data_IF_210892131346
#
_entry.id   IF_210892131346
#
_cell.length_a   1.000
_cell.length_b   1.000
_cell.length_c   1.000
_cell.angle_alpha   90.00
_cell.angle_beta   90.00
_cell.angle_gamma   90.00
#
_symmetry.space_group_name_H-M   'P 1'
#
loop_
_entity.id
_entity.type
_entity.pdbx_description
1 polymer ?
#
# COMPACT_ATOMS: atom_id res chain seq x y z
N UNK A 1 -13.68 11.70 0.12
CA UNK A 1 -13.21 10.50 0.33
C UNK A 1 -13.67 9.62 1.96
N UNK A 2 -14.43 8.38 1.68
CA UNK A 2 -14.71 7.76 2.83
C UNK A 2 -13.33 7.51 3.37
N UNK A 3 -13.40 7.48 4.82
CA UNK A 3 -12.70 7.43 5.98
C UNK A 3 -12.93 6.55 6.81
N UNK A 4 -12.24 5.47 6.69
CA UNK A 4 -12.67 4.46 7.86
C UNK A 4 -11.68 3.34 8.38
N UNK A 5 -11.68 3.20 9.45
CA UNK A 5 -10.78 1.94 10.40
C UNK A 5 -10.97 0.83 9.80
N UNK A 6 -10.02 0.01 8.59
CA UNK A 6 -9.82 -0.94 7.99
C UNK A 6 -9.86 -1.92 8.86
N UNK A 7 -10.59 -2.82 8.45
CA UNK A 7 -10.85 -4.26 9.36
C UNK A 7 -11.18 -5.01 8.21
N UNK A 8 -10.77 -6.55 8.71
CA UNK A 8 -10.37 -7.88 7.43
C UNK A 8 -12.27 -8.24 7.21
N UNK A 9 -12.93 -7.74 8.23
CA UNK A 9 -14.29 -7.97 8.19
C UNK A 9 -15.00 -7.29 7.49
N UNK A 10 -14.29 -5.72 7.20
CA UNK A 10 -15.23 -4.37 6.51
C UNK A 10 -14.31 -5.17 4.57
N UNK A 11 -13.26 -4.75 4.65
CA UNK A 11 -12.45 -5.60 3.19
C UNK A 11 -13.27 -6.59 2.74
N UNK A 12 -13.53 -7.77 3.48
CA UNK A 12 -14.45 -8.91 2.82
C UNK A 12 -15.98 -8.62 2.65
N UNK A 13 -16.82 -7.80 3.21
CA UNK A 13 -17.97 -7.44 3.42
C UNK A 13 -18.47 -5.97 1.97
N UNK A 14 -17.54 -5.00 1.78
CA UNK A 14 -17.37 -3.84 1.81
C UNK A 14 -18.08 -4.54 -0.04
N UNK A 15 -19.00 -3.47 -0.54
CA UNK A 15 -19.01 -3.76 -2.24
C UNK A 15 -18.89 -2.28 -2.49
N UNK A 16 -18.56 -2.10 -3.92
CA UNK A 16 -18.46 -1.15 -4.74
C UNK A 16 -20.12 0.19 -4.61
N UNK A 17 -20.50 0.78 -4.38
CA UNK A 17 -21.98 1.60 -4.68
C UNK A 17 -22.13 1.30 -6.47
N UNK A 18 -23.39 1.60 -6.26
CA UNK A 18 -23.72 0.81 -7.77
C UNK A 18 -23.84 2.05 -8.26
N UNK A 19 -23.50 3.13 -8.42
CA UNK A 19 -23.49 4.56 -9.09
C UNK A 19 -21.66 4.58 -9.48
N UNK A 20 -21.09 3.60 -9.17
CA UNK A 20 -19.34 4.20 -9.35
C UNK A 20 -18.78 3.22 -9.74
N UNK A 21 -17.72 3.38 -10.62
CA UNK A 21 -16.90 2.34 -11.52
C UNK A 21 -15.72 1.65 -10.13
N UNK A 22 -15.67 2.55 -9.11
CA UNK A 22 -14.87 2.38 -8.27
C UNK A 22 -14.59 3.19 -7.07
N UNK A 23 -14.45 2.78 -6.12
CA UNK A 23 -14.26 3.83 -4.42
C UNK A 23 -12.56 3.26 -3.58
N UNK A 24 -12.30 4.07 -3.21
CA UNK A 24 -11.21 3.93 -2.48
C UNK A 24 -11.33 4.66 -1.04
N UNK A 25 -11.42 3.53 0.12
CA UNK A 25 -11.68 3.54 1.28
C UNK A 25 -10.70 3.69 1.86
N UNK A 26 -10.30 5.07 2.47
CA UNK A 26 -8.60 5.49 3.58
C UNK A 26 -8.70 4.72 4.87
N UNK A 27 -7.64 4.04 5.62
CA UNK A 27 -7.46 3.78 6.41
C UNK A 27 -7.53 4.72 7.63
N UNK A 28 -8.19 5.07 8.73
CA UNK A 28 -8.47 6.23 9.65
C UNK A 28 -8.38 6.19 10.66
N UNK A 29 -7.84 5.74 12.09
CA UNK A 29 -8.09 5.77 13.16
C UNK A 29 -9.08 6.26 13.65
N UNK A 30 -9.55 7.33 12.98
CA UNK A 30 -11.15 7.51 13.72
C UNK A 30 -12.15 6.80 13.17
N UNK A 31 -12.90 5.77 13.42
CA UNK A 31 -14.16 5.80 12.71
C UNK A 31 -14.98 6.59 12.77
N UNK A 32 -16.37 6.36 12.08
CA UNK A 32 -17.21 6.95 11.80
C UNK A 32 -18.49 6.94 13.49
N UNK A 33 -18.36 6.33 14.11
CA UNK A 33 -18.42 6.61 15.75
C UNK A 33 -17.89 7.35 16.71
N UNK A 34 -17.27 8.16 16.22
CA UNK A 34 -15.98 8.77 16.85
C UNK A 34 -14.85 8.00 17.34
N UNK A 35 -14.97 7.12 17.98
CA UNK A 35 -14.00 5.93 18.55
C UNK A 35 -12.82 5.70 17.59
N UNK A 36 -11.35 6.19 18.59
CA UNK A 36 -9.92 6.47 18.41
C UNK A 36 -9.63 4.61 18.11
N UNK A 37 -9.18 4.08 17.27
CA UNK A 37 -8.43 2.88 17.06
C UNK A 37 -7.26 3.00 17.05
N UNK A 38 -6.26 2.42 17.87
CA UNK A 38 -4.84 2.00 17.46
C UNK A 38 -4.40 1.39 16.08
N UNK A 39 -3.49 1.65 15.71
CA UNK A 39 -2.81 1.33 14.49
C UNK A 39 -3.44 1.36 12.92
N UNK A 40 -4.25 2.40 12.93
CA UNK A 40 -4.69 2.92 11.25
C UNK A 40 -3.07 3.48 11.08
N UNK A 41 -2.73 3.49 9.41
CA UNK A 41 -1.37 3.71 9.22
C UNK A 41 -1.92 4.53 7.68
N UNK A 42 -1.49 5.50 7.82
CA UNK A 42 -1.97 6.80 7.01
C UNK A 42 -1.14 6.51 5.73
N UNK A 43 -1.87 6.96 4.31
CA UNK A 43 -1.86 6.66 3.25
C UNK A 43 -2.51 5.22 3.25
N UNK A 44 -2.61 4.15 3.44
CA UNK A 44 -3.20 2.79 3.47
C UNK A 44 -4.39 3.27 2.91
N UNK A 45 -5.12 2.53 1.94
CA UNK A 45 -6.63 2.35 1.21
C UNK A 45 -6.98 1.14 0.67
N UNK A 46 -7.98 0.73 0.78
CA UNK A 46 -8.92 -0.38 0.00
C UNK A 46 -9.68 0.53 -1.21
N UNK A 47 -8.85 -0.16 -2.38
CA UNK A 47 -9.56 -0.29 -3.71
C UNK A 47 -10.29 -1.30 -3.89
N UNK A 48 -11.88 -0.21 -4.22
CA UNK A 48 -13.24 -1.57 -4.43
C UNK A 48 -13.29 -1.30 -5.68
N UNK A 49 -13.74 -2.08 -6.59
CA UNK A 49 -14.49 -1.74 -7.86
C UNK A 49 -15.86 -2.00 -8.21
N UNK A 50 -16.59 -1.89 -9.63
CA UNK A 50 -17.54 -2.24 -9.55
C UNK A 50 -17.36 -3.64 -9.77
N UNK A 51 -16.65 -4.60 -10.40
CA UNK A 51 -16.95 -6.00 -10.29
C UNK A 51 -16.18 -6.49 -8.99
N UNK A 52 -16.15 -5.81 -8.09
CA UNK A 52 -15.80 -6.56 -6.76
C UNK A 52 -14.49 -6.85 -6.88
N UNK A 53 -13.53 -6.81 -7.35
CA UNK A 53 -12.38 -6.83 -6.76
C UNK A 53 -11.34 -5.79 -6.42
N UNK A 54 -10.80 -6.03 -5.15
CA UNK A 54 -10.38 -5.21 -4.28
C UNK A 54 -9.16 -5.38 -3.88
N UNK A 55 -8.51 -4.05 -3.83
CA UNK A 55 -6.79 -4.54 -3.74
C UNK A 55 -6.12 -3.60 -2.81
N UNK A 56 -5.50 -3.56 -1.95
CA UNK A 56 -4.66 -2.22 -1.19
C UNK A 56 -4.05 -1.31 -1.77
N UNK A 57 -4.00 -0.35 -1.66
CA UNK A 57 -3.24 1.10 -2.10
C UNK A 57 -2.52 1.48 -1.13
N UNK A 58 -1.28 1.70 -1.43
CA UNK A 58 -0.61 3.03 -0.77
C UNK A 58 -0.18 4.54 -1.53
N UNK A 59 -0.97 5.25 -1.07
CA UNK A 59 -0.71 6.80 -1.45
C UNK A 59 0.27 7.59 -0.64
N UNK A 60 1.34 8.17 -1.41
CA UNK A 60 2.74 8.82 -0.54
C UNK A 60 3.21 9.87 -1.49
N UNK A 61 4.03 10.43 -1.22
CA UNK A 61 4.33 11.78 -1.68
C UNK A 61 6.16 11.36 -1.76
N UNK A 62 6.37 11.25 -2.83
CA UNK A 62 8.05 11.66 -3.06
C UNK A 62 8.61 12.39 -4.04
N UNK A 63 9.34 13.35 -3.59
CA UNK A 63 10.13 14.62 -4.34
C UNK A 63 8.74 15.77 -5.31
N UNK A 64 8.61 15.71 -3.82
CA UNK A 64 7.28 16.89 -4.48
C UNK A 64 5.89 16.04 -5.16
N UNK A 65 5.66 14.98 -5.86
CA UNK A 65 4.76 14.35 -6.39
C UNK A 65 4.01 13.50 -5.53
N UNK A 66 2.36 13.21 -5.83
CA UNK A 66 2.17 12.70 -4.97
C UNK A 66 1.89 11.15 -6.06
N UNK A 67 2.12 9.91 -5.39
CA UNK A 67 1.96 9.00 -6.12
C UNK A 67 0.68 7.87 -5.27
N UNK A 68 0.35 6.98 -5.77
CA UNK A 68 -0.23 5.78 -5.59
C UNK A 68 -0.03 4.72 -6.32
N UNK A 69 0.32 3.75 -5.51
CA UNK A 69 0.78 2.08 -6.04
C UNK A 69 -0.26 1.14 -5.24
N UNK A 70 -0.48 0.16 -6.09
CA UNK A 70 -1.25 -1.18 -5.53
C UNK A 70 -0.17 -2.21 -4.79
N UNK A 71 -0.31 -2.76 -3.55
CA UNK A 71 0.07 -2.98 -2.77
C UNK A 71 -0.05 -4.46 -2.99
N UNK A 72 -1.08 -5.00 -3.38
CA UNK A 72 -1.93 -6.21 -3.60
C UNK A 72 -3.56 -6.59 -3.54
N UNK A 73 -3.61 -7.90 -4.40
CA UNK A 73 -5.38 -7.96 -3.90
C UNK A 73 -5.09 -8.45 -2.39
N UNK A 74 -6.93 -7.89 -2.05
CA UNK A 74 -7.35 -8.35 -0.65
C UNK A 74 -7.91 -9.84 -0.75
N UNK A 75 -7.56 -10.74 -1.62
CA UNK A 75 -7.23 -12.37 -1.49
C UNK A 75 -5.65 -12.80 -0.98
N UNK A 76 -5.29 -12.08 -1.26
CA UNK A 76 -3.64 -12.76 -1.09
C UNK A 76 -3.10 -11.58 0.41
N UNK A 77 -3.64 -10.45 0.38
CA UNK A 77 -3.08 -9.62 1.70
C UNK A 77 -4.25 -9.53 2.74
N UNK A 78 -4.06 -9.41 3.88
CA UNK A 78 -4.95 -8.98 4.91
C UNK A 78 -4.85 -7.67 5.55
N UNK A 79 -5.43 -6.90 6.18
CA UNK A 79 -5.33 -5.22 7.05
C UNK A 79 -3.80 -5.10 7.50
N UNK A 80 -3.63 -6.22 8.46
CA UNK A 80 -2.13 -6.03 8.75
C UNK A 80 -0.78 -6.05 8.39
N UNK A 81 -1.24 -7.23 7.03
CA UNK A 81 0.27 -7.73 6.29
C UNK A 81 0.31 -6.15 5.09
N UNK A 82 -0.85 -5.67 4.96
CA UNK A 82 -1.00 -4.44 4.32
C UNK A 82 -0.43 -3.01 4.96
N UNK A 83 -0.99 -2.64 6.26
CA UNK A 83 -0.40 -1.82 7.36
C UNK A 83 1.38 -2.30 7.21
N UNK A 84 1.79 -3.37 8.08
CA UNK A 84 3.48 -3.65 7.53
C UNK A 84 4.05 -3.42 6.57
N UNK A 85 3.49 -3.88 5.26
CA UNK A 85 3.84 -3.51 3.95
C UNK A 85 3.97 -1.32 3.81
N UNK A 86 2.84 -0.69 4.34
CA UNK A 86 3.08 0.75 3.95
C UNK A 86 4.39 1.31 5.09
N UNK A 87 3.89 0.83 6.49
CA UNK A 87 5.03 1.31 6.94
C UNK A 87 6.69 1.49 6.60
N UNK A 88 7.15 -0.31 6.27
CA UNK A 88 7.87 -0.40 5.96
C UNK A 88 8.29 0.10 4.34
N UNK A 89 7.03 0.48 3.47
CA UNK A 89 7.66 1.36 2.34
C UNK A 89 7.73 3.08 3.13
N UNK A 90 7.01 3.25 3.63
CA UNK A 90 7.36 4.83 4.54
C UNK A 90 9.11 4.84 5.20
N UNK A 91 9.31 4.13 6.19
CA UNK A 91 10.95 3.55 6.43
C UNK A 91 11.38 3.90 5.14
N UNK A 92 11.62 3.16 3.80
CA UNK A 92 12.27 3.27 2.56
C UNK A 92 12.25 4.92 2.12
N UNK A 93 11.30 5.54 2.03
CA UNK A 93 10.87 6.78 1.60
C UNK A 93 11.15 7.70 2.73
N UNK A 94 11.62 7.60 4.06
CA UNK A 94 12.49 8.31 4.83
C UNK A 94 13.86 8.57 4.73
N UNK A 95 14.10 7.43 4.11
CA UNK A 95 15.63 7.39 3.57
C UNK A 95 15.76 7.59 2.51
N UNK A 96 15.14 7.88 1.75
CA UNK A 96 15.30 9.01 0.64
C UNK A 96 15.22 7.53 -0.88
N UNK A 97 14.82 6.72 -0.66
CA UNK A 97 14.71 5.84 -1.87
C UNK A 97 13.29 5.69 -2.28
N UNK A 98 13.24 5.87 -2.83
CA UNK A 98 11.64 5.35 -3.85
C UNK A 98 11.19 4.17 -4.05
N UNK A 99 10.12 3.51 -2.50
CA UNK A 99 10.11 1.88 -2.84
C UNK A 99 9.55 1.63 -3.85
N UNK A 100 8.99 2.20 -4.82
CA UNK A 100 8.86 1.78 -6.17
C UNK A 100 10.17 1.74 -7.63
N UNK A 101 10.94 2.70 -6.84
CA UNK A 101 12.05 2.05 -8.18
C UNK A 101 12.06 0.84 -7.86
N UNK A 102 11.80 0.51 -9.24
CA UNK A 102 12.47 -1.24 -9.83
C UNK A 102 13.97 -1.52 -9.58
N UNK A 103 13.78 -2.71 -8.42
CA UNK A 103 14.37 -3.80 -8.09
C UNK A 103 13.97 -3.68 -9.69
N UNK A 104 15.28 -3.21 -10.93
CA UNK A 104 15.24 -3.83 -12.20
C UNK A 104 15.55 -5.66 -11.69
N UNK A 105 14.98 -6.61 -12.14
CA UNK A 105 15.38 -7.40 -12.22
C UNK A 105 16.85 -8.09 -12.44
N UNK A 106 17.62 -7.92 -11.65
CA UNK A 106 19.02 -7.63 -11.74
C UNK A 106 19.10 -8.78 -12.50
N UNK A 107 19.49 -8.70 -14.30
CA UNK A 107 20.11 -10.15 -15.04
C UNK A 107 21.28 -10.75 -13.87
N UNK A 108 21.03 -12.10 -13.86
CA UNK A 108 22.59 -12.86 -13.02
C UNK A 108 23.57 -12.17 -13.41
N UNK A 109 24.03 -11.39 -14.54
CA UNK A 109 25.18 -10.82 -14.96
C UNK A 109 25.32 -9.59 -13.97
N UNK A 110 24.34 -8.42 -13.82
CA UNK A 110 24.46 -7.28 -13.12
C UNK A 110 24.63 -7.54 -11.50
N UNK A 111 24.14 -8.84 -11.22
CA UNK A 111 24.16 -8.86 -9.56
C UNK A 111 25.25 -9.90 -9.41
N UNK A 112 26.13 -10.32 -10.46
CA UNK A 112 27.64 -10.84 -10.47
C UNK A 112 28.47 -9.52 -10.22
N UNK A 113 28.23 -8.42 -11.50
CA UNK A 113 29.40 -7.62 -11.52
C UNK A 113 28.98 -6.96 -10.34
N UNK A 114 28.21 -6.48 -9.57
CA UNK A 114 28.07 -5.87 -8.22
C UNK A 114 28.84 -7.00 -7.31
N UNK A 115 28.53 -7.92 -6.83
CA UNK A 115 29.59 -8.84 -5.95
C UNK A 115 30.63 -8.37 -6.23
N UNK A 116 30.90 -8.70 -7.51
CA UNK A 116 32.79 -8.68 -7.60
C UNK A 116 33.45 -7.20 -7.07
N UNK A 117 32.47 -6.21 -7.52
CA UNK A 117 32.49 -4.68 -7.34
C UNK A 117 32.88 -4.03 -5.97
N UNK A 118 32.22 -5.05 -4.88
CA UNK A 118 31.72 -4.43 -3.91
C UNK A 118 32.65 -5.56 -2.63
N UNK A 119 33.27 -6.50 -2.88
CA UNK A 119 34.32 -7.46 -2.17
C UNK A 119 34.86 -8.28 -2.55
N UNK A 120 35.80 -7.92 -3.77
CA UNK A 120 36.98 -8.04 -4.49
C UNK A 120 37.34 -7.35 -4.88
N UNK A 121 37.47 -6.39 -5.11
CA UNK A 121 38.30 -4.60 -5.69
C UNK A 121 38.09 -4.39 -4.91
#
# INVERSE_FOLDING_TARGET
MPNIYLTDTFVRTVRCPADKDQIIYWDNPVSPDGKVRHGAVGGLGLRVTARGNKSFVHAYAFNGERRRKALGAAGVLNVGSARLAVLERERKLGEGSDPDTDERELTVRDAIDRYWSTHIC
#
